data_IF_308243848063
#
_entry.id   IF_308243848063
#
_cell.length_a   1.000
_cell.length_b   1.000
_cell.length_c   1.000
_cell.angle_alpha   90.00
_cell.angle_beta   90.00
_cell.angle_gamma   90.00
#
_symmetry.space_group_name_H-M   'P 1'
#
loop_
_entity.id
_entity.type
_entity.pdbx_description
1 polymer ?
2 polymer ?
3 water ?
#
# COMPACT_ATOMS: atom_id res chain seq x y z
N UNK A 1 -16.53 -3.03 2.08
CA UNK A 1 -15.41 -3.43 1.26
C UNK A 1 -15.68 -2.86 -0.14
N UNK A 2 -15.08 -3.39 -1.22
CA UNK A 2 -15.13 -2.95 -2.62
C UNK A 2 -15.39 -1.47 -2.92
N UNK A 3 -16.65 -1.03 -2.97
CA UNK A 3 -16.99 0.35 -3.21
C UNK A 3 -16.33 1.24 -2.16
N UNK A 4 -16.30 0.83 -0.88
CA UNK A 4 -15.65 1.60 0.19
C UNK A 4 -14.13 1.72 0.00
N UNK A 5 -13.47 0.73 -0.64
CA UNK A 5 -12.01 0.72 -0.77
C UNK A 5 -11.54 1.53 -1.98
N UNK A 6 -12.27 1.47 -3.10
CA UNK A 6 -11.92 2.15 -4.30
C UNK A 6 -11.83 3.65 -4.02
N UNK A 7 -10.73 4.32 -4.38
CA UNK A 7 -10.56 5.73 -4.06
C UNK A 7 -9.12 6.08 -3.78
N UNK A 8 -8.92 7.28 -3.27
CA UNK A 8 -7.63 7.83 -2.98
C UNK A 8 -7.46 7.84 -1.46
N UNK A 9 -6.31 7.36 -1.03
CA UNK A 9 -5.95 7.28 0.38
C UNK A 9 -4.60 7.99 0.61
N UNK A 10 -4.40 8.54 1.81
CA UNK A 10 -3.25 9.35 2.15
C UNK A 10 -2.72 8.79 3.44
N UNK A 11 -1.41 8.68 3.60
CA UNK A 11 -0.92 8.35 4.93
C UNK A 11 -0.41 9.62 5.59
N UNK A 12 0.13 9.44 6.80
CA UNK A 12 0.59 10.51 7.68
C UNK A 12 1.79 11.26 7.08
N UNK A 13 2.60 10.58 6.25
CA UNK A 13 3.77 11.18 5.63
C UNK A 13 3.46 12.04 4.43
N UNK A 14 2.29 11.93 3.81
CA UNK A 14 2.03 12.63 2.56
C UNK A 14 2.03 11.72 1.33
N UNK A 15 2.19 10.41 1.46
CA UNK A 15 2.07 9.53 0.32
C UNK A 15 0.61 9.28 -0.04
N UNK A 16 0.37 9.09 -1.34
CA UNK A 16 -0.93 8.85 -1.92
C UNK A 16 -1.02 7.47 -2.57
N UNK A 17 -2.07 6.66 -2.34
CA UNK A 17 -2.27 5.53 -3.22
C UNK A 17 -3.70 5.55 -3.68
N UNK A 18 -3.80 5.28 -4.96
CA UNK A 18 -5.05 5.25 -5.69
C UNK A 18 -5.34 3.79 -6.06
N UNK A 19 -6.47 3.22 -5.64
CA UNK A 19 -6.77 1.80 -5.83
C UNK A 19 -8.19 1.60 -6.32
N UNK A 20 -8.37 0.64 -7.24
CA UNK A 20 -9.66 0.09 -7.66
C UNK A 20 -9.82 -1.32 -7.09
N UNK A 21 -10.92 -1.57 -6.38
CA UNK A 21 -11.17 -2.91 -5.84
C UNK A 21 -12.13 -3.66 -6.77
N UNK A 22 -11.72 -4.73 -7.42
CA UNK A 22 -12.49 -5.38 -8.45
C UNK A 22 -13.44 -6.36 -7.79
N UNK A 23 -14.48 -6.75 -8.53
CA UNK A 23 -15.53 -7.64 -8.01
C UNK A 23 -14.97 -8.99 -7.56
N UNK A 24 -13.89 -9.47 -8.21
CA UNK A 24 -13.35 -10.76 -7.81
C UNK A 24 -12.14 -10.76 -6.90
N UNK A 25 -12.07 -9.70 -6.08
CA UNK A 25 -11.11 -9.62 -4.99
C UNK A 25 -9.79 -9.01 -5.39
N UNK A 26 -9.60 -8.55 -6.63
CA UNK A 26 -8.37 -7.88 -7.07
C UNK A 26 -8.23 -6.41 -6.67
N UNK A 27 -7.04 -5.97 -6.27
CA UNK A 27 -6.73 -4.55 -6.09
C UNK A 27 -5.68 -4.14 -7.16
N UNK A 28 -5.87 -3.00 -7.86
CA UNK A 28 -4.94 -2.52 -8.88
C UNK A 28 -4.80 -1.00 -8.65
N UNK A 29 -3.65 -0.35 -8.88
CA UNK A 29 -3.54 1.08 -8.66
C UNK A 29 -2.11 1.56 -8.66
N UNK A 30 -1.89 2.76 -8.13
CA UNK A 30 -0.55 3.35 -8.10
C UNK A 30 -0.32 3.96 -6.72
N UNK A 31 0.95 3.90 -6.31
CA UNK A 31 1.45 4.50 -5.08
C UNK A 31 2.28 5.71 -5.57
N UNK A 32 2.19 6.83 -4.87
CA UNK A 32 2.94 8.02 -5.23
C UNK A 32 3.63 8.42 -3.97
N UNK A 33 4.96 8.40 -3.94
CA UNK A 33 5.73 8.92 -2.80
C UNK A 33 5.51 10.41 -2.51
N UNK A 34 5.10 11.17 -3.52
CA UNK A 34 4.75 12.55 -3.32
C UNK A 34 3.64 12.87 -4.30
N UNK A 35 2.72 13.71 -3.82
CA UNK A 35 1.43 14.03 -4.45
C UNK A 35 1.45 14.58 -5.90
N UNK A 36 2.54 14.69 -6.67
CA UNK A 36 2.42 15.28 -8.00
C UNK A 36 3.66 15.15 -8.85
N UNK A 37 4.00 13.95 -9.33
CA UNK A 37 5.15 13.72 -10.20
C UNK A 37 5.24 12.29 -10.70
N UNK A 38 5.39 12.06 -12.01
CA UNK A 38 5.35 10.71 -12.57
C UNK A 38 6.50 9.83 -12.15
N UNK A 39 7.62 10.47 -11.84
CA UNK A 39 8.85 9.80 -11.44
C UNK A 39 8.73 9.14 -10.06
N UNK A 40 7.70 9.56 -9.32
CA UNK A 40 7.43 9.03 -8.01
C UNK A 40 6.22 8.08 -7.99
N UNK A 41 5.63 7.77 -9.14
CA UNK A 41 4.53 6.83 -9.14
C UNK A 41 5.01 5.45 -9.54
N UNK A 42 4.49 4.47 -8.80
CA UNK A 42 4.83 3.06 -8.93
C UNK A 42 3.54 2.22 -8.99
N UNK A 43 3.54 1.13 -9.73
CA UNK A 43 2.43 0.19 -9.85
C UNK A 43 2.25 -0.65 -8.58
N UNK A 44 1.00 -0.87 -8.17
CA UNK A 44 0.71 -1.81 -7.11
C UNK A 44 -0.34 -2.81 -7.58
N UNK A 45 -0.27 -3.98 -7.01
CA UNK A 45 -1.26 -5.01 -7.18
C UNK A 45 -1.52 -5.75 -5.85
N UNK A 46 -2.71 -6.29 -5.62
CA UNK A 46 -3.00 -6.96 -4.36
C UNK A 46 -4.36 -7.67 -4.39
N UNK A 47 -4.81 -8.11 -3.22
CA UNK A 47 -6.02 -8.89 -3.06
C UNK A 47 -6.73 -8.43 -1.78
N UNK A 48 -8.07 -8.61 -1.71
CA UNK A 48 -8.85 -8.33 -0.52
C UNK A 48 -9.99 -9.36 -0.42
N UNK A 49 -10.54 -9.56 0.79
CA UNK A 49 -11.71 -10.41 1.05
C UNK A 49 -12.97 -9.74 0.49
N UNK A 50 -13.51 -10.28 -0.61
CA UNK A 50 -14.64 -9.66 -1.27
C UNK A 50 -15.98 -10.14 -0.71
N UNK A 51 -16.05 -10.96 0.33
CA UNK A 51 -17.30 -11.23 1.02
C UNK A 51 -17.00 -11.24 2.52
N UNK A 52 -16.70 -10.08 3.11
CA UNK A 52 -16.27 -10.03 4.50
C UNK A 52 -17.39 -10.36 5.50
N UNK A 53 -17.13 -10.64 6.78
CA UNK A 53 -18.18 -11.02 7.73
C UNK A 53 -19.10 -9.85 8.09
N UNK A 54 -20.35 -10.19 8.34
CA UNK A 54 -21.41 -9.21 8.53
C UNK A 54 -21.49 -8.57 9.91
N UNK A 55 -20.81 -9.14 10.91
CA UNK A 55 -20.65 -8.47 12.19
C UNK A 55 -19.67 -7.31 12.01
N UNK A 56 -19.29 -6.54 13.03
CA UNK A 56 -18.46 -5.34 12.80
C UNK A 56 -16.95 -5.59 12.56
N UNK A 57 -16.60 -6.54 11.69
CA UNK A 57 -15.22 -6.90 11.46
C UNK A 57 -14.64 -6.03 10.35
N UNK A 58 -13.31 -5.82 10.32
CA UNK A 58 -12.63 -5.24 9.18
C UNK A 58 -12.58 -6.23 8.03
N UNK A 59 -12.30 -5.70 6.86
CA UNK A 59 -12.04 -6.45 5.64
C UNK A 59 -10.52 -6.65 5.46
N UNK A 60 -10.01 -7.89 5.48
CA UNK A 60 -8.58 -8.16 5.32
C UNK A 60 -8.12 -7.92 3.87
N UNK A 61 -6.92 -7.35 3.69
CA UNK A 61 -6.40 -7.07 2.36
C UNK A 61 -4.85 -7.01 2.43
N UNK A 62 -4.22 -6.99 1.27
CA UNK A 62 -2.79 -6.80 1.17
C UNK A 62 -2.42 -6.33 -0.24
N UNK A 63 -1.25 -5.65 -0.43
CA UNK A 63 -0.76 -5.30 -1.77
C UNK A 63 0.77 -5.22 -1.75
N UNK A 64 1.37 -5.28 -2.95
CA UNK A 64 2.81 -5.17 -3.18
C UNK A 64 3.11 -4.01 -4.13
N UNK A 65 4.22 -3.29 -3.85
CA UNK A 65 4.84 -2.33 -4.78
C UNK A 65 6.30 -2.77 -4.94
N UNK A 66 6.74 -3.05 -6.17
CA UNK A 66 8.17 -3.15 -6.47
C UNK A 66 8.73 -1.77 -6.89
N UNK A 67 9.81 -1.27 -6.31
CA UNK A 67 10.24 0.12 -6.46
C UNK A 67 11.12 0.30 -7.71
N UNK A 68 10.51 0.05 -8.87
CA UNK A 68 11.09 0.26 -10.18
C UNK A 68 9.99 0.91 -10.99
N UNK A 69 10.37 1.99 -11.68
CA UNK A 69 9.52 2.58 -12.68
C UNK A 69 10.41 3.03 -13.83
N UNK A 70 9.93 3.86 -14.74
CA UNK A 70 10.71 4.33 -15.88
C UNK A 70 11.92 5.21 -15.56
N UNK A 71 12.00 5.77 -14.36
CA UNK A 71 13.02 6.75 -14.00
C UNK A 71 14.02 6.30 -12.95
N UNK A 72 13.73 5.25 -12.19
CA UNK A 72 14.45 4.96 -10.96
C UNK A 72 14.30 3.44 -10.77
N UNK A 73 15.33 2.84 -10.19
CA UNK A 73 15.16 1.50 -9.73
C UNK A 73 15.86 1.47 -8.38
N UNK A 74 15.10 1.19 -7.29
CA UNK A 74 15.68 1.08 -5.96
C UNK A 74 15.91 -0.38 -5.53
N UNK A 75 15.78 -1.40 -6.39
CA UNK A 75 16.11 -2.80 -6.08
C UNK A 75 15.55 -3.31 -4.76
N UNK A 76 14.24 -3.15 -4.64
CA UNK A 76 13.52 -3.41 -3.40
C UNK A 76 12.01 -3.55 -3.64
N UNK A 77 11.22 -4.16 -2.71
CA UNK A 77 9.77 -4.30 -2.85
C UNK A 77 9.19 -4.17 -1.45
N UNK A 78 8.05 -3.51 -1.29
CA UNK A 78 7.32 -3.49 -0.03
C UNK A 78 5.96 -4.23 -0.16
N UNK A 79 5.55 -4.98 0.85
CA UNK A 79 4.17 -5.53 0.95
C UNK A 79 3.45 -4.89 2.14
N UNK A 80 2.20 -4.44 1.99
CA UNK A 80 1.40 -3.99 3.11
C UNK A 80 0.32 -5.04 3.44
N UNK A 81 0.15 -5.42 4.71
CA UNK A 81 -0.87 -6.38 5.17
C UNK A 81 -1.72 -5.70 6.25
N UNK A 82 -3.06 -5.72 6.16
CA UNK A 82 -3.93 -5.02 7.10
C UNK A 82 -5.40 -5.28 6.81
N UNK A 83 -6.19 -4.29 7.25
CA UNK A 83 -7.63 -4.34 7.13
C UNK A 83 -8.26 -2.97 7.01
N UNK A 84 -9.22 -2.94 6.09
CA UNK A 84 -10.07 -1.79 5.91
C UNK A 84 -11.14 -1.76 6.99
N UNK A 85 -11.39 -0.57 7.48
CA UNK A 85 -12.43 -0.34 8.47
C UNK A 85 -13.25 0.84 7.92
N UNK A 86 -14.53 0.55 7.73
CA UNK A 86 -15.45 1.50 7.11
C UNK A 86 -16.04 2.52 8.07
N UNK A 87 -16.94 3.31 7.51
CA UNK A 87 -17.74 4.19 8.33
C UNK A 87 -17.37 5.62 8.03
N UNK A 88 -17.81 6.49 8.92
CA UNK A 88 -17.65 7.92 8.71
C UNK A 88 -16.21 8.32 8.62
N UNK A 89 -15.37 7.62 9.39
CA UNK A 89 -13.94 7.87 9.35
C UNK A 89 -13.20 6.56 9.04
N UNK A 90 -13.37 6.24 7.75
CA UNK A 90 -12.77 5.09 7.11
C UNK A 90 -11.25 5.12 7.20
N UNK A 91 -10.65 3.97 7.48
CA UNK A 91 -9.22 3.89 7.46
C UNK A 91 -8.77 2.48 7.20
N UNK A 92 -7.49 2.37 6.80
CA UNK A 92 -6.85 1.09 6.51
C UNK A 92 -5.66 1.17 7.42
N UNK A 93 -5.62 0.23 8.36
CA UNK A 93 -4.49 0.10 9.29
C UNK A 93 -3.62 -1.02 8.74
N UNK A 94 -2.33 -0.79 8.53
CA UNK A 94 -1.43 -1.78 7.91
C UNK A 94 -0.13 -1.95 8.73
N UNK A 95 0.50 -3.11 8.56
CA UNK A 95 1.89 -3.29 8.88
C UNK A 95 2.59 -3.58 7.57
N UNK A 96 3.86 -3.23 7.42
CA UNK A 96 4.53 -3.43 6.15
C UNK A 96 5.93 -4.05 6.29
N UNK A 97 6.40 -4.74 5.25
CA UNK A 97 7.74 -5.28 5.20
C UNK A 97 8.38 -4.78 3.91
N UNK A 98 9.56 -4.15 4.04
CA UNK A 98 10.32 -3.65 2.87
C UNK A 98 11.58 -4.54 2.72
N UNK A 99 11.67 -5.35 1.64
CA UNK A 99 12.87 -6.14 1.41
C UNK A 99 13.75 -5.56 0.28
N UNK A 100 15.05 -5.37 0.51
CA UNK A 100 16.03 -5.03 -0.52
C UNK A 100 16.75 -6.27 -1.08
N UNK A 101 17.04 -6.36 -2.38
CA UNK A 101 17.94 -7.40 -2.91
C UNK A 101 19.36 -7.24 -2.32
N UNK A 102 19.94 -8.27 -1.68
CA UNK A 102 21.23 -8.16 -1.00
C UNK A 102 22.06 -9.29 -1.54
N UNK A 103 23.34 -9.22 -1.19
CA UNK A 103 24.21 -10.38 -1.34
C UNK A 103 23.86 -11.35 -0.21
N UNK A 104 24.23 -12.62 -0.28
CA UNK A 104 24.00 -13.55 0.82
C UNK A 104 24.69 -13.24 2.15
N UNK A 105 25.81 -12.52 2.09
CA UNK A 105 26.49 -12.10 3.29
C UNK A 105 25.65 -11.02 3.95
N UNK A 106 25.04 -10.16 3.13
CA UNK A 106 24.26 -9.11 3.73
C UNK A 106 22.79 -9.38 3.95
N UNK A 107 22.38 -10.62 3.85
CA UNK A 107 20.97 -10.92 3.88
C UNK A 107 20.30 -10.58 5.21
N UNK A 108 21.02 -10.58 6.33
CA UNK A 108 20.45 -10.24 7.63
C UNK A 108 19.85 -8.83 7.75
N UNK A 109 20.30 -7.89 6.94
CA UNK A 109 19.81 -6.54 6.94
C UNK A 109 18.86 -6.34 5.78
N UNK A 110 18.32 -7.40 5.20
CA UNK A 110 17.53 -7.16 4.01
C UNK A 110 16.11 -6.55 4.22
N UNK A 111 15.48 -6.71 5.40
CA UNK A 111 14.05 -6.44 5.57
C UNK A 111 13.79 -5.55 6.79
N UNK A 112 13.15 -4.42 6.48
CA UNK A 112 12.62 -3.49 7.45
C UNK A 112 11.14 -3.71 7.68
N UNK A 113 10.70 -3.33 8.86
CA UNK A 113 9.28 -3.50 9.24
C UNK A 113 8.77 -2.18 9.84
N UNK A 114 7.51 -1.86 9.51
CA UNK A 114 6.90 -0.69 10.06
C UNK A 114 5.41 -0.81 9.94
N UNK A 115 4.72 0.30 10.09
CA UNK A 115 3.26 0.27 10.12
C UNK A 115 2.78 1.58 9.52
N UNK A 116 1.58 1.66 8.97
CA UNK A 116 1.04 2.82 8.26
C UNK A 116 -0.49 2.82 8.42
N UNK A 117 -1.13 3.99 8.63
CA UNK A 117 -2.59 4.20 8.61
C UNK A 117 -2.95 5.10 7.45
N UNK A 118 -3.87 4.72 6.58
CA UNK A 118 -4.29 5.49 5.44
C UNK A 118 -5.66 6.04 5.76
N UNK A 119 -5.94 7.29 5.41
CA UNK A 119 -7.26 7.87 5.57
C UNK A 119 -7.70 8.48 4.26
N UNK A 120 -8.99 8.72 4.07
CA UNK A 120 -9.48 9.36 2.85
C UNK A 120 -9.31 10.87 2.88
N UNK A 121 -9.06 11.36 4.09
CA UNK A 121 -8.90 12.77 4.37
C UNK A 121 -7.41 13.08 4.28
N UNK A 122 -6.99 13.99 3.40
CA UNK A 122 -5.64 14.52 3.49
C UNK A 122 -5.68 15.59 4.57
N UNK A 123 -4.80 15.60 5.57
CA UNK A 123 -4.71 16.68 6.55
C UNK A 123 -3.89 17.91 6.17
C UNK B 1 17.73 10.22 0.33
N UNK B 2 17.10 9.05 0.19
CA UNK B 2 15.96 8.55 0.95
C UNK B 2 15.33 7.52 0.00
N UNK B 3 14.65 6.48 0.52
CA UNK B 3 14.01 5.47 -0.32
C UNK B 3 12.71 6.04 -0.91
N UNK B 4 12.30 5.74 -2.16
CA UNK B 4 11.05 6.18 -2.77
C UNK B 4 9.77 5.84 -2.02
N UNK B 5 9.76 4.91 -1.06
CA UNK B 5 8.60 4.71 -0.21
C UNK B 5 8.36 5.95 0.64
N UNK B 6 9.44 6.70 0.86
CA UNK B 6 9.47 7.81 1.79
C UNK B 6 9.71 9.17 1.12
N UNK B 7 10.37 9.29 -0.02
CA UNK B 7 10.44 10.57 -0.69
C UNK B 7 10.15 10.42 -2.16
N UNK B 8 9.17 11.15 -2.65
#
# INVERSE_FOLDING_TARGET
AEAGITGTWYNQLGSTFIVTAGADGALTGTYESAVGNAESRYVLTGRYDSAPATDGSGTALGWTVAWKNNYRNAHSATTWSGQYVGGAEARINTQWLLTSGTTEANAWKSTLVGHDTFTKVKP
XCHPQFCX
#
